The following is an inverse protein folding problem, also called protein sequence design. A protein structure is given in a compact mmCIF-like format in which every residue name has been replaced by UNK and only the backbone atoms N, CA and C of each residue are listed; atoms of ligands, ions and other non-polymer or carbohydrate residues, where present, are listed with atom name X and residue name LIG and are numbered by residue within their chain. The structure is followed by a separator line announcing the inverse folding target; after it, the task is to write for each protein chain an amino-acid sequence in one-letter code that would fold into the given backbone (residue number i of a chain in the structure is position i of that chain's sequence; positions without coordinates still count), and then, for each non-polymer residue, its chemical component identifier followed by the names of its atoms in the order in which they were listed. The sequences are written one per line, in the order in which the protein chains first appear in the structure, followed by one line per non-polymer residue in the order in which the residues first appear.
data_IF_274148760591
#
_entry.id   IF_274148760591
#
_cell.length_a   1.000
_cell.length_b   1.000
_cell.length_c   1.000
_cell.angle_alpha   90.00
_cell.angle_beta   90.00
_cell.angle_gamma   90.00
#
_symmetry.space_group_name_H-M   'P 1'
#
loop_
_entity.id
_entity.type
_entity.pdbx_description
1 polymer ?
#
# COMPACT_ATOMS: atom_id res chain seq x y z
N UNK A 1 29.45 9.77 8.91
CA UNK A 1 27.91 9.25 10.20
C UNK A 1 27.05 8.71 8.45
N UNK A 2 27.14 6.92 8.79
CA UNK A 2 26.71 6.53 8.02
C UNK A 2 25.21 6.64 7.32
N UNK A 3 24.99 6.82 6.19
CA UNK A 3 23.69 7.51 5.41
C UNK A 3 23.01 6.28 5.49
N UNK A 4 22.91 5.04 5.93
CA UNK A 4 21.65 4.41 6.28
C UNK A 4 21.22 4.53 7.70
N UNK A 5 21.99 4.73 8.83
CA UNK A 5 21.89 5.12 9.64
C UNK A 5 20.93 6.26 9.96
N UNK A 6 21.31 7.48 9.15
CA UNK A 6 20.28 8.56 9.10
C UNK A 6 19.36 8.42 8.12
N UNK A 7 18.91 7.88 7.64
CA UNK A 7 17.55 7.30 6.87
C UNK A 7 16.73 6.67 8.12
N UNK A 8 17.41 5.74 8.41
CA UNK A 8 16.72 5.24 9.89
C UNK A 8 16.20 6.18 10.97
N UNK A 9 16.97 7.27 11.20
CA UNK A 9 16.74 8.53 12.74
C UNK A 9 15.89 8.92 11.43
N UNK A 10 15.91 9.55 10.04
CA UNK A 10 14.72 10.50 9.81
C UNK A 10 13.39 9.78 9.57
N UNK A 11 13.40 8.35 9.47
CA UNK A 11 12.20 7.36 9.44
C UNK A 11 11.74 7.63 10.85
N UNK A 12 12.19 7.20 11.59
CA UNK A 12 11.35 7.25 13.35
C UNK A 12 11.01 8.77 13.66
N UNK A 13 11.85 9.76 13.17
CA UNK A 13 11.63 10.95 13.62
C UNK A 13 9.91 11.54 13.08
N UNK A 14 10.05 11.08 11.92
CA UNK A 14 9.28 11.58 10.62
C UNK A 14 7.92 10.64 10.91
N UNK A 15 7.73 9.86 12.12
CA UNK A 15 7.07 8.84 12.16
C UNK A 15 6.75 9.32 13.52
N UNK A 16 7.12 9.36 14.32
CA UNK A 16 7.21 9.78 15.24
C UNK A 16 5.97 11.21 15.68
N UNK A 17 6.72 12.21 14.71
CA UNK A 17 5.89 13.57 14.51
C UNK A 17 4.32 13.27 13.68
N UNK A 18 4.49 12.12 12.58
CA UNK A 18 2.97 11.54 12.05
C UNK A 18 2.35 11.06 13.43
N UNK A 19 2.90 10.46 14.65
CA UNK A 19 1.70 10.00 15.57
C UNK A 19 1.49 11.08 16.58
N UNK A 20 2.03 12.21 16.90
CA UNK A 20 1.86 13.43 17.76
C UNK A 20 0.49 14.20 16.91
N UNK A 21 1.00 14.57 15.43
CA UNK A 21 0.15 15.31 14.62
C UNK A 21 -1.12 14.37 14.70
N UNK A 22 -1.20 13.56 13.90
CA UNK A 22 -2.52 12.48 14.48
C UNK A 22 -3.83 12.58 15.53
N UNK A 23 -2.83 12.93 16.81
CA UNK A 23 -3.29 12.59 18.18
C UNK A 23 -3.66 14.04 18.15
N UNK A 24 -3.11 15.13 17.98
CA UNK A 24 -3.33 16.06 18.72
C UNK A 24 -3.67 17.73 17.36
N UNK A 25 -3.20 17.55 16.06
CA UNK A 25 -3.68 18.46 15.42
C UNK A 25 -3.82 17.75 13.97
N UNK A 26 -5.30 17.90 13.83
CA UNK A 26 -5.39 17.44 11.90
C UNK A 26 -5.20 18.55 11.08
N UNK A 27 -4.91 19.70 10.78
CA UNK A 27 -4.37 20.51 9.70
C UNK A 27 -2.47 20.24 9.55
N UNK A 28 -2.31 20.06 10.62
CA UNK A 28 -0.54 19.99 10.87
C UNK A 28 -0.50 18.50 10.05
N UNK A 29 -1.38 17.39 9.78
CA UNK A 29 -1.34 16.12 9.22
C UNK A 29 -0.34 16.31 8.07
N UNK A 30 -0.85 17.33 6.72
CA UNK A 30 -0.56 17.48 5.45
C UNK A 30 0.62 17.83 5.81
N UNK A 31 1.17 17.97 6.37
CA UNK A 31 3.03 18.44 6.13
C UNK A 31 3.52 17.24 7.18
N UNK A 32 3.09 16.64 7.93
CA UNK A 32 3.62 15.27 8.67
C UNK A 32 3.54 14.45 7.88
N UNK A 33 2.50 14.12 6.77
CA UNK A 33 2.48 12.98 5.87
C UNK A 33 3.29 13.07 4.77
N UNK A 34 3.49 14.42 4.63
CA UNK A 34 4.53 14.73 3.30
C UNK A 34 5.95 14.69 3.74
N UNK A 35 6.45 14.91 4.77
CA UNK A 35 7.58 14.38 5.73
C UNK A 35 7.93 12.92 5.53
N UNK A 36 6.67 12.11 5.93
CA UNK A 36 6.69 10.64 6.17
C UNK A 36 7.48 10.29 4.52
N UNK A 37 6.57 10.26 3.59
CA UNK A 37 6.58 10.00 2.14
C UNK A 37 8.05 10.46 1.88
N UNK A 38 8.29 12.16 2.01
CA UNK A 38 10.33 12.01 1.68
C UNK A 38 10.98 11.38 2.13
N UNK A 39 10.57 11.04 3.80
CA UNK A 39 12.11 10.15 4.44
C UNK A 39 11.88 9.06 4.04
N UNK A 40 10.75 8.07 3.45
CA UNK A 40 10.31 7.03 3.13
C UNK A 40 11.22 7.00 1.58
N UNK A 41 11.43 7.65 0.83
CA UNK A 41 11.73 7.85 -0.62
C UNK A 41 13.02 8.33 -0.44
N UNK A 42 13.77 8.79 0.30
CA UNK A 42 15.05 8.90 1.17
C UNK A 42 15.70 7.45 1.48
N UNK A 43 14.77 7.27 2.41
CA UNK A 43 15.39 5.77 2.95
C UNK A 43 15.37 4.57 1.39
N UNK A 44 14.57 5.01 0.18
CA UNK A 44 14.91 3.99 -0.86
C UNK A 44 16.30 4.48 -1.87
N UNK A 45 16.30 5.28 -1.77
CA UNK A 45 17.60 6.16 -2.80
C UNK A 45 18.99 5.57 -1.88
N UNK A 46 18.86 5.56 -0.03
CA UNK A 46 19.98 5.31 0.23
C UNK A 46 20.45 3.83 0.19
N UNK A 47 19.46 2.82 0.34
CA UNK A 47 19.26 1.49 0.07
C UNK A 47 19.17 1.03 -0.81
N UNK A 48 18.64 1.35 -2.06
CA UNK A 48 18.66 0.81 -3.36
C UNK A 48 20.52 0.36 -3.87
N UNK A 49 20.85 -0.33 -4.76
CA UNK A 49 21.70 -0.44 -5.60
C UNK A 49 21.77 -0.20 -7.09
N UNK A 50 20.50 -0.12 -7.57
CA UNK A 50 19.84 0.88 -8.76
C UNK A 50 18.55 1.37 -8.68
N UNK A 51 18.34 2.68 -8.93
CA UNK A 51 17.22 3.18 -8.77
C UNK A 51 16.37 2.94 -9.58
N UNK A 52 15.11 2.43 -9.22
CA UNK A 52 14.02 2.72 -10.21
C UNK A 52 13.45 3.67 -10.13
N UNK A 53 13.12 4.50 -11.08
CA UNK A 53 12.24 5.67 -11.25
C UNK A 53 11.23 5.57 -10.69
N UNK A 54 10.72 4.95 -11.40
CA UNK A 54 8.77 3.85 -11.14
C UNK A 54 8.84 3.96 -9.42
N UNK A 55 9.47 3.17 -8.81
CA UNK A 55 9.05 3.69 -7.16
C UNK A 55 8.93 5.00 -7.14
N UNK A 56 9.61 5.96 -7.57
CA UNK A 56 9.74 7.01 -7.19
C UNK A 56 8.59 7.71 -7.45
N UNK A 57 8.29 7.40 -8.69
CA UNK A 57 6.62 7.89 -9.18
C UNK A 57 5.13 7.33 -8.66
N UNK A 58 5.58 6.38 -8.16
CA UNK A 58 4.36 5.97 -7.36
C UNK A 58 4.59 6.42 -5.97
N UNK A 59 5.50 6.85 -5.41
CA UNK A 59 5.37 7.68 -4.21
C UNK A 59 4.88 8.79 -4.00
N UNK A 60 5.35 9.62 -5.32
CA UNK A 60 4.70 10.78 -5.70
C UNK A 60 3.45 10.94 -5.83
N UNK A 61 2.76 9.91 -6.75
CA UNK A 61 1.00 9.81 -6.66
C UNK A 61 0.46 9.09 -5.54
N UNK A 62 1.04 8.64 -4.93
CA UNK A 62 0.41 8.60 -3.54
C UNK A 62 0.50 9.50 -2.49
N UNK A 63 1.57 10.19 -2.35
CA UNK A 63 1.56 11.42 -1.69
C UNK A 63 0.55 12.48 -2.34
N UNK A 64 0.65 13.17 -3.37
CA UNK A 64 -0.67 13.73 -4.32
C UNK A 64 -2.23 13.13 -3.72
N UNK A 65 -2.17 11.99 -4.05
CA UNK A 65 -3.92 11.17 -3.32
C UNK A 65 -3.77 11.88 -2.18
N UNK A 66 -2.60 11.58 -1.14
CA UNK A 66 -2.98 12.01 0.89
C UNK A 66 -3.41 13.24 0.92
N UNK A 67 -2.03 14.23 0.42
CA UNK A 67 -2.20 15.85 0.43
C UNK A 67 -3.67 15.70 0.05
N UNK A 68 -4.74 15.75 -1.00
CA UNK A 68 -5.76 16.01 -1.13
C UNK A 68 -6.73 15.25 -0.18
N UNK A 69 -6.54 14.06 0.17
CA UNK A 69 -7.71 13.46 1.08
C UNK A 69 -7.71 13.92 2.20
N UNK A 70 -6.58 15.08 2.41
CA UNK A 70 -6.82 15.36 4.24
C UNK A 70 -7.37 17.00 3.87
N UNK A 71 -6.96 17.56 2.99
CA UNK A 71 -7.77 18.82 2.32
C UNK A 71 -9.44 18.75 2.31
N UNK A 72 -9.81 17.81 1.51
CA UNK A 72 -10.91 17.78 1.12
C UNK A 72 -10.89 16.28 0.54
N UNK A 73 -11.63 15.00 1.46
CA UNK A 73 -11.92 13.71 0.51
C UNK A 73 -13.42 14.10 -0.37
N UNK A 74 -14.15 14.35 0.33
CA UNK A 74 -15.17 14.47 -0.91
C UNK A 74 -15.11 15.56 -1.73
N UNK A 75 -14.91 16.29 -1.77
CA UNK A 75 -14.51 17.21 -2.90
C UNK A 75 -13.55 16.36 -4.23
N UNK A 76 -12.47 15.86 -3.36
CA UNK A 76 -11.43 15.35 -4.86
C UNK A 76 -11.84 13.69 -4.91
N UNK A 77 -12.79 13.35 -4.25
CA UNK A 77 -13.00 11.71 -4.50
C UNK A 77 -12.59 10.93 -5.49
N UNK A 78 -13.20 12.02 -6.67
CA UNK A 78 -12.86 11.31 -8.19
C UNK A 78 -11.30 11.62 -8.57
N UNK A 79 -10.16 12.80 -8.32
CA UNK A 79 -8.97 12.71 -8.53
C UNK A 79 -8.52 11.54 -7.26
N UNK A 80 -8.65 11.77 -6.47
CA UNK A 80 -7.98 10.81 -5.41
C UNK A 80 -8.11 9.28 -5.71
N UNK A 81 -9.58 8.88 -5.90
CA UNK A 81 -9.48 7.11 -7.02
C UNK A 81 -8.24 7.52 -8.03
N UNK A 82 -8.55 8.17 -9.55
CA UNK A 82 -7.90 8.27 -10.44
C UNK A 82 -6.12 7.88 -9.80
N UNK A 83 -5.82 9.04 -8.88
CA UNK A 83 -4.28 8.56 -8.38
C UNK A 83 -3.86 7.59 -8.05
N UNK A 84 -5.07 6.68 -6.91
CA UNK A 84 -5.00 5.36 -6.83
C UNK A 84 -5.01 4.63 -7.41
N UNK A 85 -5.95 4.68 -8.10
CA UNK A 85 -5.64 3.67 -9.58
C UNK A 85 -4.40 3.49 -10.19
N UNK A 86 -3.73 4.96 -10.48
CA UNK A 86 -2.11 4.73 -10.72
C UNK A 86 -1.88 3.96 -10.37
N UNK A 87 -1.55 4.54 -8.67
CA UNK A 87 -0.41 4.37 -8.23
C UNK A 87 -0.50 2.73 -7.98
N UNK A 88 -1.69 1.77 -7.85
CA UNK A 88 -1.71 0.09 -7.41
C UNK A 88 -1.45 -0.30 -9.33
N UNK A 89 -1.48 0.62 -10.39
CA UNK A 89 -0.96 -0.18 -11.75
C UNK A 89 0.57 -0.19 -11.55
N UNK A 90 0.94 0.98 -11.14
CA UNK A 90 2.53 1.46 -11.73
C UNK A 90 3.34 -0.09 -9.87
N UNK A 91 2.54 0.12 -9.07
CA UNK A 91 3.01 -1.14 -7.79
C UNK A 91 2.71 -2.57 -8.35
N UNK A 92 1.31 -2.90 -9.56
CA UNK A 92 1.76 -4.26 -10.43
C UNK A 92 2.41 -4.56 -11.08
N UNK A 93 3.12 -3.01 -12.27
CA UNK A 93 3.99 -3.17 -13.14
C UNK A 93 5.76 -3.63 -12.41
N UNK A 94 5.47 -2.64 -11.39
CA UNK A 94 6.89 -2.85 -10.50
C UNK A 94 6.83 -4.75 -10.11
N UNK A 95 5.91 -4.97 -9.16
CA UNK A 95 5.78 -6.42 -9.07
C UNK A 95 5.50 -7.52 -10.00
N UNK A 96 5.30 -7.01 -11.12
CA UNK A 96 5.54 -8.22 -12.29
C UNK A 96 6.77 -8.31 -12.50
N UNK A 97 8.08 -7.75 -12.29
CA UNK A 97 9.65 -7.86 -12.38
C UNK A 97 9.78 -9.02 -11.77
N UNK A 98 9.39 -9.13 -10.26
CA UNK A 98 9.59 -10.14 -9.30
C UNK A 98 8.69 -11.51 -9.87
N UNK A 99 7.39 -11.34 -10.31
CA UNK A 99 6.36 -12.07 -10.64
C UNK A 99 7.49 -13.33 -11.30
N UNK A 100 8.00 -12.41 -12.83
CA UNK A 100 8.63 -13.63 -13.56
C UNK A 100 10.04 -14.22 -12.95
N UNK A 101 11.02 -13.36 -12.16
CA UNK A 101 11.85 -14.31 -11.07
C UNK A 101 11.02 -15.66 -10.40
N UNK A 102 9.75 -15.09 -10.18
CA UNK A 102 9.44 -16.28 -9.39
C UNK A 102 9.03 -17.79 -10.38
N UNK A 103 9.65 -17.92 -11.33
CA UNK A 103 8.89 -19.17 -12.26
C UNK A 103 7.68 -19.18 -12.13
N UNK A 104 6.81 -18.58 -12.33
CA UNK A 104 4.96 -18.52 -12.94
C UNK A 104 4.99 -20.27 -12.62
N UNK A 105 4.65 -21.29 -12.28
CA UNK A 105 4.11 -22.35 -11.68
C UNK A 105 2.94 -22.23 -11.49
N UNK A 106 1.76 -22.08 -12.76
CA UNK A 106 0.79 -22.13 -12.88
C UNK A 106 -0.45 -23.49 -12.15
N UNK A 107 0.72 -24.54 -12.16
CA UNK A 107 0.13 -25.50 -12.51
C UNK A 107 -0.50 -26.07 -10.75
N UNK A 108 -0.05 -25.06 -9.93
CA UNK A 108 0.22 -25.88 -7.97
C UNK A 108 -0.21 -24.63 -7.12
N UNK A 109 -0.81 -23.30 -7.94
CA UNK A 109 -1.19 -22.22 -7.06
C UNK A 109 -2.24 -21.75 -7.09
N UNK A 110 -3.21 -22.40 -7.45
CA UNK A 110 -4.98 -22.32 -7.37
C UNK A 110 -4.67 -22.92 -6.20
N UNK A 111 -4.29 -23.29 -5.35
CA UNK A 111 -4.36 -23.84 -3.73
C UNK A 111 -6.12 -23.07 -3.48
N UNK A 112 -6.51 -24.09 -2.77
CA UNK A 112 -7.96 -23.58 -2.29
C UNK A 112 -8.02 -22.51 -1.24
N UNK A 113 -6.78 -22.45 -0.45
CA UNK A 113 -6.70 -21.55 0.40
C UNK A 113 -6.49 -19.35 -0.32
N UNK A 114 -6.04 -19.69 -1.77
CA UNK A 114 -5.67 -18.26 -1.77
C UNK A 114 -7.25 -17.82 -2.75
N UNK A 115 -8.47 -18.95 -3.05
CA UNK A 115 -9.30 -19.07 -3.57
C UNK A 115 -10.28 -18.51 -2.37
N UNK A 116 -9.91 -18.97 -1.13
CA UNK A 116 -10.68 -18.69 0.03
C UNK A 116 -10.23 -16.93 0.53
N UNK A 117 -9.29 -17.27 0.60
CA UNK A 117 -8.26 -15.94 0.91
C UNK A 117 -9.00 -14.38 -0.28
N UNK A 118 -8.83 -14.93 -1.42
CA UNK A 118 -9.42 -13.75 -2.58
C UNK A 118 -10.61 -13.81 -2.10
N UNK A 119 -11.75 -14.79 -2.39
CA UNK A 119 -13.08 -14.45 -1.78
C UNK A 119 -13.46 -13.90 -0.81
N UNK A 120 -12.94 -13.64 0.30
CA UNK A 120 -13.15 -12.72 1.40
C UNK A 120 -12.74 -11.78 1.50
N UNK A 121 -11.39 -11.18 0.85
CA UNK A 121 -11.03 -9.81 0.83
C UNK A 121 -12.11 -9.26 -0.61
N UNK A 122 -12.32 -9.72 -1.09
CA UNK A 122 -13.44 -9.08 -1.98
C UNK A 122 -14.63 -9.43 -1.67
N UNK A 123 -15.56 -9.86 -0.63
CA UNK A 123 -16.29 -9.52 0.00
C UNK A 123 -16.37 -8.64 0.73
N UNK A 124 -15.18 -8.52 1.62
CA UNK A 124 -15.47 -7.51 2.58
C UNK A 124 -14.91 -6.12 1.87
N UNK A 125 -14.23 -5.83 1.06
CA UNK A 125 -14.45 -4.47 0.07
C UNK A 125 -15.45 -4.10 -0.56
N UNK A 126 -16.56 -5.30 -1.06
CA UNK A 126 -17.75 -4.99 -1.89
C UNK A 126 -18.52 -4.91 -0.56
N UNK A 127 -18.52 -5.05 0.29
CA UNK A 127 -19.79 -4.82 1.73
C UNK A 127 -19.01 -3.24 2.07
N UNK A 128 -18.18 -2.83 2.53
CA UNK A 128 -17.62 -1.72 2.12
C UNK A 128 -18.08 -0.56 1.08
N UNK A 129 -17.67 -0.95 0.45
CA UNK A 129 -18.17 -0.36 -0.97
C UNK A 129 -19.91 0.15 -1.05
N UNK A 130 -20.99 -0.78 -0.94
CA UNK A 130 -21.98 -0.99 -0.95
C UNK A 130 -22.65 0.03 0.39
N UNK A 131 -22.00 -0.45 1.40
CA UNK A 131 -22.19 0.83 2.77
C UNK A 131 -21.68 2.26 1.99
N UNK A 132 -21.14 2.83 1.92
CA UNK A 132 -20.89 3.87 0.63
C UNK A 132 -21.57 4.06 -0.36
N UNK A 133 -21.68 3.56 -1.17
CA UNK A 133 -22.85 3.53 -2.71
C UNK A 133 -23.30 4.60 -2.59
N UNK A 134 -23.92 4.84 -1.75
CA UNK A 134 -25.39 6.00 -1.42
C UNK A 134 -24.36 7.56 -1.29
N UNK A 135 -23.26 7.36 -0.88
CA UNK A 135 -22.61 8.99 -0.16
C UNK A 135 -21.66 9.16 -1.89
N UNK A 136 -21.58 8.35 -2.69
CA UNK A 136 -20.45 8.55 -3.87
C UNK A 136 -21.12 8.72 -4.87
N UNK A 137 -22.73 8.54 -5.75
CA UNK A 137 -23.38 9.41 -6.39
C UNK A 137 -22.80 8.66 -7.79
N UNK A 138 -22.26 10.08 -9.02
CA UNK A 138 -22.13 9.51 -10.26
C UNK A 138 -20.60 9.28 -10.57
N UNK A 139 -19.69 9.33 -8.94
CA UNK A 139 -18.67 8.80 -8.81
C UNK A 139 -17.88 7.53 -8.74
N UNK A 140 -19.56 6.38 -8.70
CA UNK A 140 -19.28 4.96 -8.03
C UNK A 140 -18.61 4.29 -9.56
N UNK A 141 -18.42 4.32 -10.28
CA UNK A 141 -17.31 4.25 -11.87
C UNK A 141 -15.79 4.10 -11.10
N UNK A 142 -15.50 5.17 -10.56
CA UNK A 142 -14.49 5.50 -9.98
C UNK A 142 -13.74 4.98 -8.75
N UNK A 143 -14.88 4.78 -8.20
CA UNK A 143 -14.49 3.89 -7.08
C UNK A 143 -14.32 2.34 -7.24
N UNK A 144 -15.17 1.49 -8.45
CA UNK A 144 -15.38 0.13 -8.74
C UNK A 144 -14.29 -0.08 -9.37
N UNK A 145 -13.52 0.69 -10.41
CA UNK A 145 -12.27 0.75 -11.39
C UNK A 145 -11.64 0.92 -10.46
N UNK A 146 -11.20 1.33 -8.93
CA UNK A 146 -9.84 1.59 -7.92
C UNK A 146 -10.37 0.12 -6.99
N UNK A 147 -11.60 0.05 -6.58
CA UNK A 147 -11.69 -1.69 -6.13
C UNK A 147 -11.12 -2.96 -6.69
N UNK A 148 -11.42 -2.66 -8.03
CA UNK A 148 -11.05 -4.14 -9.37
C UNK A 148 -9.32 -3.77 -9.28
N UNK A 149 -8.56 -3.01 -9.22
CA UNK A 149 -7.56 -2.52 -8.97
C UNK A 149 -6.71 -3.03 -7.97
N UNK A 150 -7.15 -2.60 -6.87
CA UNK A 150 -6.62 -3.15 -5.25
C UNK A 150 -6.68 -4.66 -5.02
N UNK A 151 -7.85 -5.16 -6.02
CA UNK A 151 -8.24 -6.25 -5.46
C UNK A 151 -6.59 -7.19 -6.44
N UNK A 152 -6.95 -7.03 -7.27
CA UNK A 152 -5.69 -7.33 -8.11
C UNK A 152 -3.94 -7.36 -7.83
N UNK A 153 -4.05 -6.06 -7.28
CA UNK A 153 -2.94 -5.52 -6.88
C UNK A 153 -2.46 -6.36 -5.29
N UNK A 154 -3.40 -6.77 -4.38
CA UNK A 154 -3.61 -8.03 -3.04
C UNK A 154 -3.05 -8.98 -4.05
N UNK A 155 -3.54 -9.72 -4.99
CA UNK A 155 -3.90 -10.74 -5.19
C UNK A 155 -2.05 -11.46 -6.01
N UNK A 156 -1.64 -10.05 -6.80
CA UNK A 156 -0.40 -10.02 -6.75
C UNK A 156 0.73 -10.48 -5.85
N UNK A 157 0.28 -9.31 -4.86
CA UNK A 157 1.54 -9.98 -3.74
C UNK A 157 1.23 -10.85 -2.69
N UNK A 158 -0.12 -11.77 -2.46
CA UNK A 158 -0.67 -12.74 -2.10
C UNK A 158 -0.12 -14.16 -2.58
N UNK A 159 0.26 -13.55 -3.96
CA UNK A 159 1.12 -14.60 -5.03
C UNK A 159 2.24 -14.75 -5.04
N UNK A 160 2.71 -13.69 -5.00
CA UNK A 160 4.41 -13.38 -4.49
C UNK A 160 4.72 -14.26 -3.01
N UNK A 161 4.01 -13.85 -2.17
CA UNK A 161 4.07 -14.76 -1.13
C UNK A 161 3.98 -15.92 -1.11
N UNK A 162 3.13 -16.83 -1.86
CA UNK A 162 2.80 -17.93 -1.72
C UNK A 162 3.99 -19.12 -2.16
N UNK A 163 4.84 -18.07 -3.29
CA UNK A 163 5.82 -18.93 -4.59
C UNK A 163 6.53 -18.69 -4.38
N UNK A 164 7.40 -17.76 -2.96
CA UNK A 164 8.69 -17.27 -2.91
C UNK A 164 8.61 -17.57 -1.21
N UNK A 165 9.43 -18.55 -0.19
CA UNK A 165 8.96 -18.83 1.37
C UNK A 165 9.62 -17.71 1.81
N UNK A 166 10.52 -17.03 1.23
CA UNK A 166 11.63 -15.69 1.86
C UNK A 166 11.15 -14.63 2.70
N UNK A 167 11.51 -14.30 3.36
CA UNK A 167 11.58 -13.38 4.22
C UNK A 167 10.73 -12.14 3.92
N UNK A 168 11.72 -11.69 2.62
CA UNK A 168 11.03 -10.75 1.54
C UNK A 168 9.72 -10.99 0.84
N UNK A 169 9.36 -11.55 1.10
CA UNK A 169 7.83 -12.30 0.54
C UNK A 169 6.87 -11.71 1.33
N UNK A 170 6.92 -12.32 2.88
CA UNK A 170 6.39 -11.57 3.88
C UNK A 170 6.36 -10.47 3.90
N UNK A 171 7.20 -9.62 3.52
CA UNK A 171 7.35 -7.99 4.04
C UNK A 171 6.14 -7.42 2.92
N UNK A 172 6.01 -8.27 1.69
CA UNK A 172 4.79 -8.11 0.73
C UNK A 172 3.61 -8.33 1.36
N UNK A 173 3.39 -9.45 2.33
CA UNK A 173 2.14 -9.82 2.88
C UNK A 173 1.32 -8.55 3.66
N UNK A 174 2.41 -8.28 4.16
CA UNK A 174 2.12 -7.33 5.34
C UNK A 174 1.65 -5.81 5.02
N UNK A 175 2.55 -5.26 4.35
CA UNK A 175 1.99 -4.62 3.24
C UNK A 175 0.42 -4.18 2.30
N UNK A 176 0.27 -5.47 2.25
CA UNK A 176 -1.11 -5.74 1.66
C UNK A 176 -2.36 -5.75 2.57
N UNK A 177 -1.60 -6.52 3.86
CA UNK A 177 -2.71 -6.43 4.68
C UNK A 177 -2.95 -4.72 5.34
N UNK A 178 -1.79 -3.91 5.29
CA UNK A 178 -2.11 -2.48 5.80
C UNK A 178 -2.51 -1.93 4.82
N UNK A 179 -2.40 -1.92 3.66
CA UNK A 179 -2.98 -1.15 2.79
C UNK A 179 -4.72 -1.77 2.49
N UNK A 180 -5.40 -2.94 2.80
CA UNK A 180 -6.36 -3.35 2.84
C UNK A 180 -7.35 -2.38 3.94
N UNK A 181 -6.47 -2.31 4.90
CA UNK A 181 -7.44 -1.96 6.46
C UNK A 181 -6.85 -0.45 6.44
N UNK A 182 -6.16 -0.01 5.78
CA UNK A 182 -6.31 1.34 5.86
C UNK A 182 -7.22 1.83 4.78
N UNK A 183 -7.51 1.93 3.36
CA UNK A 183 -8.05 2.01 2.86
C UNK A 183 -9.72 1.65 3.21
N UNK A 184 -9.89 0.73 4.04
CA UNK A 184 -11.49 0.15 4.53
C UNK A 184 -11.59 1.26 5.48
N UNK A 185 -10.94 1.40 6.35
CA UNK A 185 -10.85 2.59 8.07
C UNK A 185 -11.09 4.10 6.83
N UNK A 186 -10.14 4.25 6.21
CA UNK A 186 -10.09 5.56 5.73
C UNK A 186 -11.41 5.68 5.08
N UNK A 187 -12.14 5.04 4.17
CA UNK A 187 -13.02 5.16 3.96
C UNK A 187 -14.48 5.18 4.38
N UNK A 188 -14.55 4.31 5.41
CA UNK A 188 -15.44 4.59 6.28
C UNK A 188 -15.67 5.64 7.50
N UNK A 189 -13.98 5.79 7.66
CA UNK A 189 -14.15 7.33 8.63
C UNK A 189 -14.59 8.33 7.76
N UNK A 190 -14.10 8.99 6.56
CA UNK A 190 -14.43 9.88 5.69
C UNK A 190 -15.88 9.86 5.48
N UNK A 191 -16.31 8.92 4.72
CA UNK A 191 -17.60 8.45 3.88
C UNK A 191 -19.15 8.06 5.03
N UNK A 192 -18.17 7.05 6.26
CA UNK A 192 -19.99 6.63 7.05
C UNK A 192 -19.92 7.84 8.15
N UNK A 193 -18.67 7.20 9.26
CA UNK A 193 -19.15 7.57 10.54
C UNK A 193 -17.23 8.00 10.99
N UNK A 194 -17.29 9.49 11.31
CA UNK A 194 -16.23 9.71 11.72
C UNK A 194 -15.83 9.50 13.11
N UNK A 195 -14.43 8.68 13.26
CA UNK A 195 -13.86 8.70 14.60
C UNK A 195 -12.55 8.94 14.67
N UNK A 196 -11.87 9.77 15.79
CA UNK A 196 -10.21 10.24 15.54
C UNK A 196 -9.54 9.01 15.70
N UNK A 197 -9.72 7.73 16.79
CA UNK A 197 -9.48 6.91 16.85
C UNK A 197 -9.09 5.88 15.07
N UNK A 198 -9.58 5.85 14.18
CA UNK A 198 -9.44 5.46 12.50
C UNK A 198 -8.12 6.49 12.25
N UNK A 199 -8.05 7.59 12.37
CA UNK A 199 -7.40 8.66 11.63
C UNK A 199 -5.66 8.19 12.02
N UNK A 200 -5.80 7.67 13.91
CA UNK A 200 -4.41 7.27 14.37
C UNK A 200 -4.13 5.47 13.67
N UNK A 201 -4.98 4.88 13.50
CA UNK A 201 -4.97 3.60 12.94
C UNK A 201 -4.08 3.69 11.54
N UNK A 202 -4.99 4.21 10.79
CA UNK A 202 -4.94 4.44 9.72
C UNK A 202 -3.58 4.79 9.17
N UNK A 203 -3.37 6.28 9.69
CA UNK A 203 -1.86 6.78 9.50
C UNK A 203 -0.54 5.34 10.12
N UNK A 204 -0.91 5.14 11.08
CA UNK A 204 0.33 4.29 11.42
C UNK A 204 0.30 3.24 10.38
N UNK A 205 -0.67 2.41 10.31
CA UNK A 205 -0.66 1.30 9.33
C UNK A 205 -0.06 1.56 7.73
N UNK A 206 -0.48 2.96 7.99
CA UNK A 206 -0.22 3.45 6.27
C UNK A 206 1.32 3.45 6.38
N UNK A 207 1.74 4.01 7.84
CA UNK A 207 3.22 4.19 7.62
C UNK A 207 4.30 2.81 7.38
N UNK A 208 3.45 1.62 7.89
CA UNK A 208 3.79 0.38 7.90
C UNK A 208 4.19 -0.28 6.70
N UNK A 209 3.11 -0.04 6.00
CA UNK A 209 2.02 -0.57 4.89
C UNK A 209 3.16 0.26 3.65
N UNK A 210 3.71 1.25 3.48
CA UNK A 210 4.78 1.77 2.71
C UNK A 210 6.09 1.42 3.42
N UNK A 211 6.59 1.30 4.15
CA UNK A 211 7.75 1.17 4.73
C UNK A 211 8.27 -1.07 4.57
N UNK A 212 7.21 -1.16 4.38
CA UNK A 212 7.41 -2.61 3.80
C UNK A 212 7.26 -2.52 2.36
N UNK A 213 6.32 -2.19 1.54
CA UNK A 213 6.32 -2.24 0.22
C UNK A 213 7.52 -1.85 -0.01
N UNK A 214 8.24 -0.26 0.03
CA UNK A 214 9.85 -0.31 -0.46
C UNK A 214 11.07 -1.00 0.46
N UNK A 215 10.08 -1.66 1.09
CA UNK A 215 11.50 -2.76 1.76
C UNK A 215 11.81 -3.72 0.91
N UNK A 216 10.35 -4.49 0.36
CA UNK A 216 10.67 -5.23 -0.87
C UNK A 216 10.91 -4.63 -2.14
N UNK A 217 10.73 -3.55 -2.72
CA UNK A 217 11.39 -3.34 -3.64
C UNK A 217 12.83 -3.35 -3.82
N UNK A 218 13.46 -2.88 -2.16
CA UNK A 218 14.96 -2.71 -2.02
C UNK A 218 15.43 -4.48 -2.33
N UNK A 219 14.73 -4.99 -1.12
CA UNK A 219 15.20 -6.32 -1.35
C UNK A 219 14.30 -7.57 -2.50
N UNK A 220 13.95 -7.38 -3.41
CA UNK A 220 13.80 -7.70 -4.42
C UNK A 220 14.39 -8.76 -5.54
N UNK A 221 15.50 -7.97 -5.34
CA UNK A 221 17.00 -9.11 -5.71
C UNK A 221 17.03 -10.38 -5.20
N UNK A 222 16.88 -10.34 -4.23
CA UNK A 222 17.69 -11.51 -3.31
C UNK A 222 16.25 -12.47 -3.17
N UNK A 223 15.41 -12.34 -3.81
CA UNK A 223 13.98 -13.25 -4.21
C UNK A 223 14.92 -14.48 -4.94
N UNK A 224 14.94 -15.57 -3.75
CA UNK A 224 15.52 -16.74 -4.48
C UNK A 224 14.02 -17.76 -4.92
N UNK A 225 13.85 -18.48 -6.55
CA UNK A 225 12.90 -19.16 -6.17
C UNK A 225 12.89 -19.96 -5.23
N UNK A 226 11.42 -20.87 -5.07
CA UNK A 226 11.25 -22.36 -3.85
C UNK A 226 11.96 -23.66 -4.90
N UNK A 227 12.99 -23.48 -4.95
CA UNK A 227 13.77 -24.55 -5.59
C UNK A 227 13.23 -26.07 -4.35
N UNK A 228 12.42 -26.20 -4.12
CA UNK A 228 11.70 -27.54 -3.49
C UNK A 228 11.25 -28.52 -4.53
N UNK A 229 12.02 -29.23 -5.08
CA UNK A 229 12.08 -30.67 -5.46
C UNK A 229 11.37 -31.82 -4.55
N UNK A 230 10.68 -31.71 -4.08
CA UNK A 230 10.22 -33.21 -3.51
C UNK A 230 9.90 -34.09 -4.28
N UNK A 231 10.77 -35.02 -4.18
CA UNK A 231 10.73 -36.32 -5.18
C UNK A 231 9.36 -37.24 -4.83
#
# INVERSE_FOLDING_TARGET
MDKTKLAYKLLYISGAILLLTSIFNEPLLVYSKTLVIFSISFFYFVKVKRVNYLVIVALLLVLAAEVLSVIDFKKYFRIINILMSFYYCLNMMLLWKSLKKVKIQFKRIFTAQLAITMGLITYVVYSVADMISLNVGEDQLYLNILIILFIFFIGFCYYIYLNSKTVVSSSLMIAASCFLIVNILTILNKMYVYLDIFVVITNVLQLFGHYFLVKFFVEQEDLKPDDVEFF
#
